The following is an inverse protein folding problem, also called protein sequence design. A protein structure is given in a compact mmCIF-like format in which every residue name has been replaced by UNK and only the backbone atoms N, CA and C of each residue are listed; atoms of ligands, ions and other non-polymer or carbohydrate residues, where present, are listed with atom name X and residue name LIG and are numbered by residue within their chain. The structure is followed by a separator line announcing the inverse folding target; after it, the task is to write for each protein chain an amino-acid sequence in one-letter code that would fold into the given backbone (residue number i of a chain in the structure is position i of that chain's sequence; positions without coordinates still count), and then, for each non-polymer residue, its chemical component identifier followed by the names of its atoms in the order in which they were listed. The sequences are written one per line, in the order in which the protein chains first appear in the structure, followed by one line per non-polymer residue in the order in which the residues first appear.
data_IF_683179701850
#
_entry.id   IF_683179701850
#
_cell.length_a   1.000
_cell.length_b   1.000
_cell.length_c   1.000
_cell.angle_alpha   90.00
_cell.angle_beta   90.00
_cell.angle_gamma   90.00
#
_symmetry.space_group_name_H-M   'P 1'
#
loop_
_entity.id
_entity.type
_entity.pdbx_description
1 polymer ?
#
# COMPACT_ATOMS: atom_id res chain seq x y z
N UNK A 1 22.33 15.74 14.17
CA UNK A 1 21.19 16.09 13.46
C UNK A 1 19.82 16.10 14.76
N UNK A 2 19.22 17.03 14.45
CA UNK A 2 18.02 17.62 15.66
C UNK A 2 17.12 16.86 14.80
N UNK A 3 16.18 15.71 16.05
CA UNK A 3 14.69 15.46 15.82
C UNK A 3 13.69 16.51 15.31
N UNK A 4 12.77 16.35 14.19
CA UNK A 4 11.90 17.00 14.04
C UNK A 4 10.66 16.38 14.76
N UNK A 5 9.74 17.01 14.65
CA UNK A 5 8.23 16.51 15.30
C UNK A 5 7.28 16.96 13.87
N UNK A 6 6.49 15.50 13.75
CA UNK A 6 5.67 15.74 12.01
C UNK A 6 4.46 15.27 12.47
N UNK A 7 3.37 15.71 12.49
CA UNK A 7 2.43 15.41 12.49
C UNK A 7 1.73 14.23 11.50
N UNK A 8 1.49 12.76 11.60
CA UNK A 8 0.48 11.93 10.98
C UNK A 8 -0.85 11.59 11.13
N UNK A 9 -1.58 11.67 9.98
CA UNK A 9 -2.58 11.07 9.74
C UNK A 9 -3.02 10.15 8.68
N UNK A 10 -3.49 8.54 9.02
CA UNK A 10 -3.74 7.95 8.33
C UNK A 10 -5.30 7.66 8.18
N UNK A 11 -5.92 7.53 6.83
CA UNK A 11 -7.13 7.40 7.01
C UNK A 11 -7.78 6.14 6.40
N UNK A 12 -8.82 5.29 6.75
CA UNK A 12 -9.59 3.92 6.26
C UNK A 12 -8.32 3.25 6.41
N UNK A 13 -8.31 2.29 5.56
CA UNK A 13 -7.66 1.33 6.07
C UNK A 13 -5.99 0.91 6.09
N UNK A 14 -5.48 1.96 5.82
CA UNK A 14 -4.39 2.16 6.16
C UNK A 14 -3.51 1.93 7.81
N UNK A 15 -4.77 2.06 8.31
CA UNK A 15 -5.12 2.21 10.38
C UNK A 15 -4.41 0.31 10.34
N UNK A 16 -4.45 -0.19 9.43
CA UNK A 16 -4.43 -1.55 10.01
C UNK A 16 -3.18 -1.86 10.06
N UNK A 17 -2.17 -1.14 9.66
CA UNK A 17 -0.48 -1.31 9.57
C UNK A 17 0.11 -0.46 10.78
N UNK A 18 -0.95 0.44 11.70
CA UNK A 18 -0.81 1.22 13.22
C UNK A 18 -0.94 0.56 13.94
N UNK A 19 -0.32 0.53 15.01
CA UNK A 19 -0.17 0.64 16.74
C UNK A 19 -1.68 1.47 16.72
N UNK A 20 -2.60 0.01 17.52
CA UNK A 20 -4.00 0.98 17.95
C UNK A 20 -4.22 2.17 18.72
N UNK A 21 -2.48 2.57 19.64
CA UNK A 21 -2.71 4.00 20.13
C UNK A 21 -2.56 5.22 19.00
N UNK A 22 -2.50 4.63 17.72
CA UNK A 22 -2.26 5.66 16.58
C UNK A 22 -3.40 5.57 15.49
N UNK A 23 -4.23 4.63 15.76
CA UNK A 23 -5.43 4.87 14.82
C UNK A 23 -6.40 5.51 14.74
N UNK A 24 -7.03 5.91 13.24
CA UNK A 24 -7.71 6.71 13.64
C UNK A 24 -8.07 8.05 14.18
N UNK A 25 -6.64 8.95 14.33
CA UNK A 25 -6.43 10.08 14.85
C UNK A 25 -4.67 10.34 14.35
N UNK A 26 -5.14 12.06 14.70
CA UNK A 26 -3.66 12.70 14.36
C UNK A 26 -2.51 11.89 15.65
N UNK A 27 -1.15 11.59 14.84
CA UNK A 27 -0.34 11.60 15.77
C UNK A 27 1.11 11.95 15.50
N UNK A 28 1.56 12.36 16.87
CA UNK A 28 2.87 12.89 16.41
C UNK A 28 4.44 11.94 16.13
N UNK A 29 5.19 11.99 15.29
CA UNK A 29 6.36 11.29 15.83
C UNK A 29 7.72 12.22 15.16
N UNK A 30 8.41 11.64 16.33
CA UNK A 30 9.63 12.57 16.06
C UNK A 30 11.01 11.78 15.22
N UNK A 31 11.32 12.77 14.17
CA UNK A 31 11.85 11.84 12.94
C UNK A 31 13.40 12.26 12.95
N UNK A 32 14.53 11.42 12.57
CA UNK A 32 15.64 11.96 12.39
C UNK A 32 15.70 12.70 11.07
N UNK A 33 16.29 13.76 11.08
CA UNK A 33 16.13 14.88 9.08
C UNK A 33 17.47 14.69 8.89
N UNK A 34 17.82 14.71 7.69
CA UNK A 34 16.99 14.44 6.38
C UNK A 34 15.96 13.39 6.15
N UNK A 35 14.90 13.11 6.05
CA UNK A 35 14.20 12.29 5.84
C UNK A 35 13.10 12.49 4.71
N UNK A 36 13.19 11.24 3.69
CA UNK A 36 11.50 11.79 2.63
C UNK A 36 9.86 10.99 3.06
N UNK A 37 9.55 11.44 2.96
CA UNK A 37 8.19 11.49 2.67
C UNK A 37 7.72 9.79 2.65
N UNK A 38 8.39 9.05 1.43
CA UNK A 38 8.53 7.88 1.42
C UNK A 38 8.75 7.08 2.77
N UNK A 39 10.18 7.38 3.36
CA UNK A 39 10.67 6.66 4.28
C UNK A 39 10.24 6.70 5.18
N UNK A 40 9.80 8.03 5.76
CA UNK A 40 8.68 7.99 6.74
C UNK A 40 7.37 7.44 7.25
N UNK A 41 6.71 7.33 5.69
CA UNK A 41 5.48 6.43 5.85
C UNK A 41 5.74 4.96 5.98
N UNK A 42 6.97 4.46 4.87
CA UNK A 42 7.72 2.95 5.68
C UNK A 42 7.79 3.10 7.33
N UNK A 43 8.77 4.01 7.92
CA UNK A 43 8.65 3.75 9.24
C UNK A 43 7.53 4.19 10.32
N UNK A 44 6.48 3.81 9.71
CA UNK A 44 5.52 3.66 10.15
C UNK A 44 4.83 2.62 10.32
N UNK A 45 5.29 1.63 9.16
CA UNK A 45 5.24 0.16 9.15
C UNK A 45 3.94 0.20 7.68
N UNK A 46 3.90 1.02 7.35
CA UNK A 46 2.79 1.36 6.50
C UNK A 46 3.35 1.04 4.99
N UNK A 47 2.89 -0.20 4.23
CA UNK A 47 3.50 -0.02 2.53
C UNK A 47 3.19 1.17 1.86
N UNK A 48 4.25 1.43 0.60
CA UNK A 48 3.96 2.44 -0.46
C UNK A 48 3.13 1.64 -1.06
N UNK A 49 3.09 0.42 -1.37
CA UNK A 49 2.15 0.22 -2.19
C UNK A 49 0.57 0.04 -2.56
N UNK A 50 0.53 0.21 -0.66
CA UNK A 50 -0.79 0.25 -0.15
C UNK A 50 -1.21 1.98 -0.30
N UNK A 51 -0.66 3.42 -0.60
CA UNK A 51 -1.02 4.48 -0.62
C UNK A 51 -0.74 5.02 -2.01
N UNK A 52 -1.77 5.60 -1.96
CA UNK A 52 -2.06 6.77 -3.29
C UNK A 52 -2.38 8.48 -3.64
N UNK A 53 -2.27 8.46 -2.10
CA UNK A 53 -2.19 10.31 -2.65
C UNK A 53 -2.05 10.33 -0.26
N UNK A 54 -0.89 11.10 -0.56
CA UNK A 54 -0.70 12.03 0.39
C UNK A 54 -0.19 13.74 0.45
N UNK A 55 -1.18 13.86 1.21
CA UNK A 55 -0.90 15.08 1.43
C UNK A 55 -0.26 16.08 2.36
N UNK A 56 0.91 16.86 2.34
CA UNK A 56 1.79 17.58 3.25
C UNK A 56 1.17 19.06 3.15
N UNK A 57 0.42 19.15 4.81
CA UNK A 57 0.16 20.87 4.89
C UNK A 57 -1.06 21.22 3.73
N UNK A 58 -1.58 20.07 3.62
CA UNK A 58 -3.17 20.25 2.68
C UNK A 58 -3.13 19.92 1.21
N UNK A 59 -1.59 19.89 0.80
CA UNK A 59 -1.57 19.85 -0.83
C UNK A 59 -1.01 18.66 -0.98
N UNK A 60 -1.23 18.00 -2.14
CA UNK A 60 -0.69 16.88 -2.87
C UNK A 60 0.91 17.05 -3.00
N UNK A 61 1.60 15.81 -2.51
CA UNK A 61 3.09 15.66 -2.14
C UNK A 61 3.75 14.77 -2.89
N UNK A 62 4.82 14.68 -3.36
CA UNK A 62 5.44 13.28 -3.83
C UNK A 62 6.33 12.61 -2.86
N UNK A 63 6.69 11.60 -2.90
CA UNK A 63 7.21 10.55 -2.01
C UNK A 63 8.50 10.91 -1.70
N UNK A 64 9.20 11.56 -2.53
CA UNK A 64 10.69 12.25 -2.74
C UNK A 64 10.73 13.33 -1.83
N UNK A 65 9.51 14.34 -1.82
CA UNK A 65 10.06 15.68 -0.62
C UNK A 65 10.61 14.88 0.66
N UNK A 66 11.17 16.16 1.08
CA UNK A 66 11.74 15.81 2.61
C UNK A 66 10.91 16.47 3.54
N UNK A 67 10.90 16.22 4.62
CA UNK A 67 10.09 16.38 5.61
C UNK A 67 10.49 17.90 6.78
N UNK A 68 9.91 18.28 7.25
CA UNK A 68 10.39 19.59 8.12
C UNK A 68 9.72 19.52 9.42
N UNK A 69 10.06 20.55 9.96
CA UNK A 69 9.39 20.20 11.38
C UNK A 69 8.03 21.24 11.81
N UNK A 70 7.08 20.40 12.13
CA UNK A 70 5.71 20.52 12.19
C UNK A 70 5.12 20.57 11.00
N UNK A 71 5.53 19.43 10.18
CA UNK A 71 5.03 19.41 8.67
C UNK A 71 3.45 18.17 9.31
N UNK A 72 2.40 18.64 8.87
CA UNK A 72 1.35 17.45 8.85
C UNK A 72 1.11 17.09 7.38
N UNK A 73 1.03 15.53 8.18
CA UNK A 73 1.26 14.65 6.86
C UNK A 73 -0.38 13.74 6.54
N UNK A 74 -0.88 14.19 5.46
CA UNK A 74 -2.43 13.10 5.52
C UNK A 74 -2.11 12.04 4.29
N UNK A 75 -1.95 10.62 4.75
CA UNK A 75 -2.19 9.50 4.13
C UNK A 75 -3.27 9.06 4.15
N UNK A 76 -3.17 8.38 2.36
CA UNK A 76 -4.82 8.12 1.64
C UNK A 76 -4.58 6.74 1.22
N UNK A 77 -5.38 5.46 1.72
CA UNK A 77 -5.07 4.29 0.74
C UNK A 77 -5.31 4.70 -0.93
N UNK A 78 -4.78 3.59 -0.99
CA UNK A 78 -5.40 3.68 -2.96
C UNK A 78 -7.28 3.29 -2.53
N UNK A 79 -7.42 4.42 -3.61
CA UNK A 79 -9.07 4.59 -3.98
C UNK A 79 -8.70 3.35 -5.26
N UNK A 80 -10.65 3.27 -5.35
CA UNK A 80 -10.55 2.35 -6.18
C UNK A 80 -12.36 2.65 -7.12
N UNK A 81 -12.49 3.86 -6.26
CA UNK A 81 -13.92 4.72 -7.30
C UNK A 81 -13.69 5.68 -7.50
N UNK A 82 -13.04 6.91 -6.91
CA UNK A 82 -12.33 7.96 -7.36
C UNK A 82 -11.02 8.14 -8.07
N UNK A 83 -11.80 8.90 -9.42
CA UNK A 83 -10.47 9.38 -10.24
C UNK A 83 -9.85 10.85 -9.59
N UNK A 84 -8.84 9.93 -8.89
CA UNK A 84 -7.60 11.88 -8.13
C UNK A 84 -6.95 12.14 -9.25
N UNK A 85 -6.84 11.27 -10.28
CA UNK A 85 -5.59 11.60 -11.46
C UNK A 85 -5.25 13.02 -11.37
N UNK A 86 -6.05 14.29 -11.57
CA UNK A 86 -5.45 15.47 -11.61
C UNK A 86 -5.00 16.05 -9.97
N UNK A 87 -5.38 15.19 -8.87
CA UNK A 87 -4.48 15.25 -7.55
C UNK A 87 -3.35 14.36 -7.36
N UNK A 88 -3.20 13.31 -8.32
CA UNK A 88 -1.57 12.79 -8.16
C UNK A 88 -0.84 12.94 -8.94
N UNK A 89 0.56 13.93 -8.15
CA UNK A 89 1.80 14.03 -8.73
C UNK A 89 2.62 13.09 -9.15
N UNK A 90 2.15 11.61 -9.01
CA UNK A 90 3.59 10.73 -9.00
C UNK A 90 2.14 9.62 -10.44
N UNK A 91 3.26 9.66 -11.52
CA UNK A 91 1.96 8.70 -12.77
C UNK A 91 2.81 7.19 -12.16
N UNK A 92 1.31 6.65 -11.34
CA UNK A 92 1.31 4.95 -11.09
C UNK A 92 0.18 5.22 -12.25
N UNK A 93 0.92 4.43 -13.38
CA UNK A 93 0.36 4.15 -14.64
C UNK A 93 -1.11 3.11 -14.10
N UNK A 94 -2.50 3.60 -14.44
CA UNK A 94 -3.37 2.81 -14.28
C UNK A 94 -3.40 1.43 -15.51
N UNK A 95 -3.74 0.33 -14.36
CA UNK A 95 -3.39 -1.19 -14.88
C UNK A 95 -4.60 -1.17 -15.72
N UNK A 96 -4.53 -0.82 -17.37
CA UNK A 96 -5.01 -0.73 -18.31
C UNK A 96 -5.59 -2.65 -18.15
N UNK A 97 -4.71 -3.13 -17.63
CA UNK A 97 -5.81 -4.65 -17.63
C UNK A 97 -5.07 -5.28 -16.24
N UNK A 98 -6.23 -5.69 -15.28
CA UNK A 98 -6.39 -6.12 -13.63
C UNK A 98 -5.37 -7.45 -13.44
N UNK A 99 -4.57 -7.74 -13.49
CA UNK A 99 -3.51 -8.95 -13.44
C UNK A 99 -3.58 -9.42 -12.00
N UNK A 100 -3.23 -10.70 -11.17
CA UNK A 100 -3.49 -10.77 -10.10
C UNK A 100 -2.26 -11.58 -10.06
N UNK A 101 -1.38 -11.84 -8.96
CA UNK A 101 -0.47 -12.58 -8.40
C UNK A 101 -0.93 -13.13 -6.99
N UNK A 102 -1.51 -14.01 -6.27
CA UNK A 102 -1.90 -14.45 -4.96
C UNK A 102 -0.73 -15.09 -4.29
N UNK A 103 -0.38 -14.51 -3.51
CA UNK A 103 0.49 -15.51 -1.67
C UNK A 103 -0.81 -16.86 -1.69
N UNK A 104 0.39 -17.50 -1.11
CA UNK A 104 0.03 -19.42 -0.66
C UNK A 104 -1.33 -19.35 0.13
N UNK A 105 -1.24 -18.30 1.13
CA UNK A 105 -3.07 -18.41 1.71
C UNK A 105 -3.91 -17.90 1.26
N UNK A 106 -4.10 -17.75 0.45
CA UNK A 106 -5.16 -17.07 -1.08
C UNK A 106 -5.20 -18.22 -1.82
N UNK A 107 -5.55 -19.03 -1.76
CA UNK A 107 -5.39 -20.19 -3.02
C UNK A 107 -6.86 -20.68 -3.11
N UNK A 108 -8.02 -20.23 -2.53
CA UNK A 108 -9.33 -20.08 -2.75
C UNK A 108 -9.82 -18.75 -3.70
N UNK A 109 -9.21 -17.82 -2.87
CA UNK A 109 -9.75 -16.66 -3.76
C UNK A 109 -8.99 -16.76 -5.38
N UNK A 110 -7.77 -17.23 -5.63
CA UNK A 110 -7.44 -17.46 -7.01
C UNK A 110 -8.30 -18.25 -7.74
N UNK A 111 -8.82 -19.16 -6.94
CA UNK A 111 -9.65 -19.98 -8.15
C UNK A 111 -10.87 -19.10 -8.43
N UNK A 112 -11.58 -18.22 -6.98
CA UNK A 112 -12.87 -17.52 -7.70
C UNK A 112 -12.22 -16.39 -8.56
N UNK A 113 -10.67 -15.86 -8.69
CA UNK A 113 -10.95 -14.77 -9.77
C UNK A 113 -11.01 -15.10 -10.78
N UNK A 114 -10.20 -16.64 -11.11
CA UNK A 114 -10.08 -16.76 -12.33
C UNK A 114 -11.38 -17.75 -12.83
N UNK A 115 -12.05 -17.93 -11.59
CA UNK A 115 -13.79 -18.32 -12.17
C UNK A 115 -14.53 -17.17 -13.05
N UNK A 116 -14.16 -15.85 -12.17
CA UNK A 116 -14.86 -14.58 -13.01
C UNK A 116 -14.13 -14.13 -13.62
N UNK A 117 -12.87 -14.89 -14.48
CA UNK A 117 -12.05 -14.38 -15.86
C UNK A 117 -10.66 -13.50 -15.72
N UNK A 118 -10.57 -12.83 -14.59
CA UNK A 118 -9.26 -12.60 -14.50
C UNK A 118 -8.39 -13.26 -14.19
N UNK A 119 -7.21 -12.75 -14.84
CA UNK A 119 -5.49 -12.95 -15.36
C UNK A 119 -4.95 -13.59 -13.42
N UNK A 120 -5.06 -14.39 -13.35
CA UNK A 120 -4.40 -14.85 -11.86
C UNK A 120 -3.12 -15.98 -11.71
N UNK A 121 -2.29 -15.07 -11.24
CA UNK A 121 -1.35 -16.38 -11.00
C UNK A 121 -1.48 -16.48 -9.87
N UNK A 122 -1.17 -18.27 -8.72
CA UNK A 122 -0.76 -18.70 -7.94
C UNK A 122 -0.46 -20.36 -8.29
N UNK A 123 0.47 -20.51 -7.82
CA UNK A 123 0.98 -21.86 -7.07
C UNK A 123 1.31 -21.88 -5.39
N UNK A 124 1.25 -23.08 -5.34
CA UNK A 124 1.51 -23.05 -3.77
C UNK A 124 2.98 -23.35 -3.35
N UNK A 125 4.09 -23.25 -3.89
CA UNK A 125 5.37 -23.42 -4.20
C UNK A 125 5.97 -22.41 -4.05
N UNK A 126 5.60 -20.92 -4.66
CA UNK A 126 5.51 -19.24 -5.21
C UNK A 126 6.36 -19.14 -3.66
N UNK A 127 7.69 -18.98 -3.50
CA UNK A 127 8.25 -17.61 -2.24
C UNK A 127 8.09 -16.57 -2.90
N UNK A 128 8.05 -15.21 -1.52
CA UNK A 128 8.23 -14.23 -2.22
C UNK A 128 9.15 -13.63 -2.49
N UNK A 129 10.22 -13.65 -3.22
CA UNK A 129 11.10 -13.28 -3.85
C UNK A 129 10.47 -13.64 -5.77
N UNK A 130 10.17 -14.79 -6.08
CA UNK A 130 9.35 -14.96 -6.88
C UNK A 130 8.01 -14.05 -7.33
N UNK A 131 7.20 -14.19 -6.00
CA UNK A 131 6.04 -13.32 -6.37
C UNK A 131 6.10 -12.32 -6.98
N UNK A 132 7.40 -11.41 -5.93
CA UNK A 132 7.22 -10.07 -6.55
C UNK A 132 8.31 -10.00 -8.02
N UNK A 133 8.96 -10.55 -7.97
CA UNK A 133 9.51 -11.12 -9.67
C UNK A 133 8.81 -10.90 -10.61
N UNK A 134 7.60 -12.01 -10.60
CA UNK A 134 6.52 -12.06 -11.85
C UNK A 134 5.57 -10.77 -11.74
N UNK A 135 5.39 -10.37 -10.26
CA UNK A 135 4.74 -9.07 -10.10
C UNK A 135 5.21 -8.30 -11.04
N UNK A 136 6.55 -7.54 -10.77
CA UNK A 136 7.44 -6.73 -11.37
C UNK A 136 7.09 -6.80 -12.49
N UNK A 137 7.76 -8.25 -12.92
CA UNK A 137 7.82 -8.05 -13.84
C UNK A 137 6.68 -8.43 -15.53
N UNK A 138 5.15 -8.52 -14.96
CA UNK A 138 3.98 -8.82 -15.35
C UNK A 138 3.16 -7.72 -15.26
N UNK A 139 3.98 -6.35 -14.14
CA UNK A 139 2.99 -5.31 -13.76
C UNK A 139 1.76 -6.25 -13.37
N UNK A 140 1.53 -7.19 -12.38
CA UNK A 140 0.67 -7.36 -11.32
C UNK A 140 0.47 -7.03 -10.26
N UNK A 141 -1.04 -6.96 -9.70
CA UNK A 141 -1.27 -6.55 -8.43
C UNK A 141 -0.90 -8.02 -7.53
N UNK A 142 -0.02 -7.70 -6.48
CA UNK A 142 0.08 -8.55 -5.30
C UNK A 142 -1.21 -8.55 -4.31
N UNK A 143 -1.85 -9.87 -4.31
CA UNK A 143 -3.43 -10.22 -3.00
C UNK A 143 -1.85 -11.25 -1.68
N UNK A 144 -2.58 -10.39 -0.83
CA UNK A 144 -1.60 -11.25 0.10
C UNK A 144 -2.19 -10.75 1.30
N UNK A 145 -1.98 -11.86 2.40
CA UNK A 145 -2.42 -11.71 3.82
C UNK A 145 -0.92 -11.37 4.42
N UNK A 146 -0.01 -11.54 3.69
CA UNK A 146 1.83 -11.26 4.73
C UNK A 146 1.91 -9.90 4.10
N UNK A 147 1.61 -8.93 5.79
CA UNK A 147 2.33 -7.62 5.50
C UNK A 147 3.55 -7.63 5.18
N UNK A 148 4.25 -8.49 5.44
CA UNK A 148 5.76 -8.77 4.83
C UNK A 148 6.06 -8.51 3.54
N UNK A 149 5.51 -9.45 3.09
CA UNK A 149 5.75 -9.20 1.34
C UNK A 149 5.34 -8.04 1.00
N UNK A 150 4.69 -7.27 1.35
CA UNK A 150 4.08 -6.01 0.76
C UNK A 150 5.42 -4.57 1.24
N UNK A 151 6.05 -5.11 1.94
CA UNK A 151 7.35 -3.91 2.69
C UNK A 151 8.52 -4.07 1.48
N UNK A 152 8.55 -4.67 0.26
CA UNK A 152 9.05 -4.75 -0.46
C UNK A 152 9.30 -3.46 -1.61
N UNK A 153 10.15 -2.92 -1.68
CA UNK A 153 10.50 -1.44 -2.86
C UNK A 153 10.26 -1.91 -3.76
N UNK A 154 10.32 -3.31 -4.59
CA UNK A 154 10.18 -3.90 -5.93
C UNK A 154 8.98 -4.00 -5.86
N UNK A 155 7.77 -3.59 -5.30
CA UNK A 155 6.57 -4.13 -5.49
C UNK A 155 5.57 -2.70 -5.65
N UNK A 156 5.56 -2.60 -6.74
CA UNK A 156 4.34 -1.45 -7.40
C UNK A 156 3.18 -1.20 -7.18
N UNK A 157 2.59 -2.42 -7.02
CA UNK A 157 0.79 -2.36 -6.91
C UNK A 157 1.02 -3.81 -6.06
N UNK A 158 -0.02 -3.66 -5.11
CA UNK A 158 0.15 -4.71 -3.88
C UNK A 158 -1.60 -4.60 -2.94
N UNK A 159 -2.10 -5.57 -2.40
CA UNK A 159 -2.91 -5.59 -1.57
C UNK A 159 -2.50 -6.13 -0.24
N UNK A 160 -3.15 -5.55 0.44
CA UNK A 160 -3.41 -6.63 2.11
C UNK A 160 -4.97 -7.06 2.19
N UNK A 161 -5.30 -8.45 2.13
CA UNK A 161 -6.53 -8.81 1.97
C UNK A 161 -6.94 -9.25 3.47
N UNK A 162 -7.60 -8.46 3.86
CA UNK A 162 -8.54 -7.96 5.42
C UNK A 162 -9.23 -9.55 5.68
N UNK A 163 -10.06 -9.51 4.89
CA UNK A 163 -11.36 -10.90 5.29
C UNK A 163 -10.25 -12.04 5.22
N UNK A 164 -10.88 -12.65 6.37
CA UNK A 164 -10.69 -14.49 6.78
C UNK A 164 -11.42 -14.93 5.56
N UNK A 165 -12.68 -14.84 5.89
CA UNK A 165 -13.09 -15.99 5.11
C UNK A 165 -13.61 -15.79 3.44
N UNK A 166 -13.33 -16.92 2.75
CA UNK A 166 -12.88 -16.62 1.18
C UNK A 166 -14.03 -16.36 0.42
N UNK A 167 -15.48 -16.18 0.71
CA UNK A 167 -16.46 -15.56 0.06
C UNK A 167 -16.43 -13.72 0.35
N UNK A 168 -16.10 -13.44 1.73
CA UNK A 168 -15.39 -11.95 1.77
C UNK A 168 -14.48 -11.42 1.27
N UNK A 169 -13.02 -12.41 1.19
CA UNK A 169 -12.25 -11.80 0.34
C UNK A 169 -12.35 -11.59 -1.01
N UNK A 170 -12.96 -12.24 -1.84
CA UNK A 170 -13.48 -12.25 -3.33
C UNK A 170 -14.89 -10.61 -3.48
N UNK A 171 -15.41 -10.58 -2.10
CA UNK A 171 -15.91 -9.34 -2.20
C UNK A 171 -15.02 -7.97 -1.79
N UNK A 172 -14.19 -8.10 -1.39
CA UNK A 172 -13.04 -7.21 -0.99
C UNK A 172 -12.22 -6.82 -2.31
N UNK A 173 -12.08 -7.58 -3.14
CA UNK A 173 -11.12 -8.00 -3.85
C UNK A 173 -11.89 -7.54 -5.67
#
# INVERSE_FOLDING_TARGET
MLPKSITFRCYAELNDFLPDQHRQKPFVRSLMTPVTLGEAIESLGIPLSEVDLVLVNGEPSVRSRRLYDNDYVSVYPTFETLDISSLKNENTPALRETRFILDVHLGKLAKYLRLLGFNTVYRNDLVDNEIIEIAAGEGRIILTRDKLLLKSKRITHGYYVRATDKHDQLREV
#
